data_IF_411859645186
#
_entry.id   IF_411859645186
#
_cell.length_a   1.000
_cell.length_b   1.000
_cell.length_c   1.000
_cell.angle_alpha   90.00
_cell.angle_beta   90.00
_cell.angle_gamma   90.00
#
_symmetry.space_group_name_H-M   'P 1'
#
loop_
_entity.id
_entity.type
_entity.pdbx_description
1 polymer ?
#
# COMPACT_ATOMS: atom_id res chain seq x y z
N UNK A 1 16.60 -2.86 -22.66
CA UNK A 1 16.66 -3.23 -20.96
C UNK A 1 15.29 -2.60 -20.83
N UNK A 2 14.46 -3.11 -20.07
CA UNK A 2 13.48 -3.01 -19.56
C UNK A 2 13.62 -2.21 -19.13
N UNK A 3 12.27 -0.58 -19.15
CA UNK A 3 12.53 0.29 -18.31
C UNK A 3 11.81 0.60 -16.87
N UNK A 4 12.57 0.56 -16.13
CA UNK A 4 12.41 0.55 -14.45
C UNK A 4 10.90 0.66 -14.01
N UNK A 5 10.44 1.68 -15.15
CA UNK A 5 8.66 1.21 -14.69
C UNK A 5 7.90 0.51 -15.56
N UNK A 6 7.73 0.12 -16.18
CA UNK A 6 7.36 -1.01 -16.80
C UNK A 6 7.69 -2.02 -15.60
N UNK A 7 8.85 -2.26 -15.53
CA UNK A 7 9.14 -3.65 -14.19
C UNK A 7 8.19 -3.32 -12.79
N UNK A 8 8.44 -2.06 -12.23
CA UNK A 8 7.48 -1.76 -11.42
C UNK A 8 5.89 -1.81 -11.23
N UNK A 9 5.48 -1.36 -12.13
CA UNK A 9 4.04 -1.60 -12.71
C UNK A 9 3.67 -2.68 -13.39
N UNK A 10 4.36 -3.89 -13.43
CA UNK A 10 4.21 -4.71 -13.97
C UNK A 10 2.78 -5.75 -13.47
N UNK A 11 2.54 -5.79 -12.51
CA UNK A 11 1.25 -6.08 -11.91
C UNK A 11 0.24 -5.28 -12.01
N UNK A 12 0.30 -4.22 -12.75
CA UNK A 12 -1.27 -3.09 -12.80
C UNK A 12 -2.39 -3.78 -13.60
N UNK A 13 -3.50 -3.42 -12.99
CA UNK A 13 -4.54 -3.92 -13.73
C UNK A 13 -5.75 -2.83 -13.07
N UNK A 14 -5.75 -2.17 -14.92
CA UNK A 14 -6.57 -1.35 -14.68
C UNK A 14 -7.70 -1.46 -15.62
N UNK A 15 -8.17 -2.65 -15.91
CA UNK A 15 -9.13 -3.41 -17.06
C UNK A 15 -9.00 -3.18 -18.25
N UNK A 16 -8.19 -2.99 -18.63
CA UNK A 16 -7.34 -2.44 -20.22
C UNK A 16 -6.12 -2.04 -20.16
N UNK A 17 -5.38 -3.48 -20.76
CA UNK A 17 -4.24 -2.96 -21.36
C UNK A 17 -3.43 -1.22 -21.43
N UNK A 18 -4.22 -1.09 -22.62
CA UNK A 18 -4.03 1.15 -22.80
C UNK A 18 -4.06 1.37 -21.55
N UNK A 19 -4.54 1.37 -20.83
CA UNK A 19 -4.11 2.12 -19.68
C UNK A 19 -3.17 1.78 -18.80
N UNK A 20 -2.86 1.03 -18.35
CA UNK A 20 -1.66 0.03 -18.38
C UNK A 20 -0.44 1.07 -18.56
N UNK A 21 -0.57 0.57 -20.27
CA UNK A 21 1.09 1.05 -21.21
C UNK A 21 0.65 2.85 -21.05
N UNK A 22 -0.52 3.16 -20.73
CA UNK A 22 -0.59 4.88 -20.66
C UNK A 22 0.38 5.27 -19.25
N UNK A 23 -0.35 4.28 -17.94
CA UNK A 23 0.49 4.72 -16.85
C UNK A 23 1.89 4.94 -16.66
N UNK A 24 2.91 3.40 -17.46
CA UNK A 24 3.78 3.45 -17.88
C UNK A 24 4.56 4.36 -18.72
N UNK A 25 4.02 4.97 -19.80
CA UNK A 25 4.32 6.28 -20.26
C UNK A 25 4.72 7.21 -19.39
N UNK A 26 3.59 8.00 -18.83
CA UNK A 26 2.85 8.57 -17.63
C UNK A 26 4.29 8.47 -17.00
N UNK A 27 4.39 7.60 -16.11
CA UNK A 27 5.60 7.42 -15.13
C UNK A 27 7.06 8.00 -15.36
N UNK A 28 7.58 7.18 -17.06
CA UNK A 28 8.41 7.09 -17.61
C UNK A 28 8.76 8.85 -17.49
N UNK A 29 7.55 9.63 -18.40
CA UNK A 29 8.22 10.57 -18.86
C UNK A 29 8.03 11.99 -17.68
N UNK A 30 7.44 11.17 -16.58
CA UNK A 30 7.42 12.16 -15.22
C UNK A 30 8.80 11.74 -14.10
N UNK A 31 9.16 10.93 -14.52
CA UNK A 31 10.37 10.58 -13.64
C UNK A 31 11.70 10.93 -14.56
N UNK A 32 12.10 11.13 -15.75
CA UNK A 32 13.13 11.87 -16.53
C UNK A 32 12.95 13.42 -16.41
N UNK A 33 11.94 13.69 -15.88
CA UNK A 33 11.63 15.36 -15.70
C UNK A 33 10.70 15.37 -14.64
N UNK A 34 11.72 15.34 -13.40
CA UNK A 34 11.12 15.28 -11.64
C UNK A 34 10.53 16.68 -11.69
N UNK A 35 11.04 17.87 -11.97
CA UNK A 35 10.77 18.83 -11.49
C UNK A 35 10.08 19.78 -12.41
N UNK A 36 9.53 19.20 -13.95
CA UNK A 36 8.72 20.03 -14.84
C UNK A 36 7.51 19.93 -14.47
N UNK A 37 6.11 20.90 -15.08
CA UNK A 37 5.18 20.90 -15.56
C UNK A 37 4.64 19.36 -16.04
N UNK A 38 3.49 18.69 -15.64
CA UNK A 38 3.00 17.96 -16.67
C UNK A 38 2.50 17.96 -18.11
N UNK A 39 2.39 19.22 -18.91
CA UNK A 39 2.42 18.97 -20.21
C UNK A 39 3.58 19.48 -20.68
N UNK A 40 4.85 19.83 -19.69
CA UNK A 40 6.31 19.78 -20.55
C UNK A 40 6.58 18.59 -20.94
N UNK A 41 6.56 17.58 -19.31
CA UNK A 41 7.33 15.99 -19.66
C UNK A 41 6.22 14.97 -20.80
N UNK A 42 5.15 15.67 -20.83
CA UNK A 42 4.31 14.91 -22.15
C UNK A 42 5.04 15.02 -23.03
N UNK A 43 6.08 15.86 -23.61
CA UNK A 43 6.09 16.12 -24.77
C UNK A 43 5.42 17.06 -25.77
N UNK A 44 4.03 16.53 -25.62
CA UNK A 44 2.89 17.20 -26.87
C UNK A 44 1.76 16.97 -26.43
N UNK A 45 0.69 17.85 -26.73
CA UNK A 45 -0.16 18.31 -26.22
C UNK A 45 -1.38 17.34 -25.82
N UNK A 46 -1.37 16.18 -27.35
CA UNK A 46 -2.47 14.91 -27.16
C UNK A 46 -2.05 14.11 -25.72
N UNK A 47 -0.09 14.09 -25.50
CA UNK A 47 0.32 13.28 -24.48
C UNK A 47 -0.07 13.49 -23.39
N UNK A 48 -0.18 15.48 -23.15
CA UNK A 48 -0.59 16.01 -22.10
C UNK A 48 -2.11 15.71 -21.54
N UNK A 49 -2.83 16.08 -22.29
CA UNK A 49 -3.97 15.88 -22.65
C UNK A 49 -4.72 14.12 -22.47
N UNK A 50 -3.92 13.33 -22.66
CA UNK A 50 -4.41 11.95 -22.26
C UNK A 50 -3.89 11.61 -21.05
N UNK A 51 -3.09 12.41 -20.57
CA UNK A 51 -2.67 11.80 -19.19
C UNK A 51 -3.32 12.86 -17.84
N UNK A 52 -4.14 13.79 -18.03
CA UNK A 52 -5.01 14.32 -17.79
C UNK A 52 -6.37 13.46 -17.71
N UNK A 53 -7.07 12.58 -19.06
CA UNK A 53 -7.72 11.85 -18.63
C UNK A 53 -7.54 10.79 -18.04
N UNK A 54 -6.50 10.28 -18.00
CA UNK A 54 -5.93 8.94 -17.02
C UNK A 54 -6.61 9.17 -16.37
N UNK A 55 -5.92 10.27 -15.41
CA UNK A 55 -6.11 10.80 -14.16
C UNK A 55 -7.66 11.32 -13.23
N UNK A 56 -8.39 11.78 -14.48
CA UNK A 56 -10.04 11.78 -14.63
C UNK A 56 -10.87 10.53 -14.75
N UNK A 57 -9.75 9.48 -14.73
CA UNK A 57 -10.87 8.10 -15.61
C UNK A 57 -11.93 7.29 -14.68
N UNK A 58 -13.14 7.07 -14.64
CA UNK A 58 -13.42 6.42 -13.29
C UNK A 58 -13.49 4.89 -13.32
N UNK A 59 -12.35 4.42 -14.50
CA UNK A 59 -12.59 3.02 -14.58
C UNK A 59 -11.60 2.30 -13.44
N UNK A 60 -10.54 2.90 -12.79
CA UNK A 60 -9.83 2.64 -11.78
C UNK A 60 -9.55 3.09 -10.65
N UNK A 61 -8.77 2.88 -9.26
CA UNK A 61 -9.01 3.65 -8.49
C UNK A 61 -7.99 4.04 -8.10
N UNK A 62 -7.10 5.04 -7.61
CA UNK A 62 -5.84 5.13 -7.40
C UNK A 62 -5.20 3.99 -6.29
N UNK A 63 -5.59 3.05 -5.17
CA UNK A 63 -5.24 2.18 -4.89
C UNK A 63 -4.94 0.94 -5.97
N UNK A 64 -5.68 0.93 -7.05
CA UNK A 64 -5.31 -0.45 -7.93
C UNK A 64 -3.21 -0.03 -8.61
N UNK A 65 -3.20 1.33 -8.25
CA UNK A 65 -1.84 1.54 -8.70
C UNK A 65 -1.28 1.15 -8.02
N UNK A 66 -1.34 1.95 -6.13
CA UNK A 66 -0.48 1.16 -5.35
C UNK A 66 -0.26 -0.40 -5.25
N UNK A 67 -2.03 -1.34 -5.57
CA UNK A 67 -1.64 -2.48 -4.97
C UNK A 67 -0.31 -3.16 -5.82
N UNK A 68 -0.28 -2.47 -7.74
CA UNK A 68 0.47 -3.10 -8.29
C UNK A 68 2.23 -2.72 -7.68
N UNK A 69 2.32 -1.49 -7.47
CA UNK A 69 3.72 -1.51 -7.19
C UNK A 69 3.87 -1.99 -5.77
N UNK A 70 3.13 -2.03 -4.80
CA UNK A 70 3.16 -2.96 -3.39
C UNK A 70 3.60 -4.56 -3.90
N UNK A 71 2.60 -4.58 -4.69
CA UNK A 71 3.08 -6.48 -5.72
C UNK A 71 4.42 -6.68 -6.07
N UNK A 72 5.14 -5.51 -6.76
CA UNK A 72 6.13 -5.88 -7.26
C UNK A 72 7.30 -5.47 -6.05
N UNK A 73 7.17 -4.63 -4.97
CA UNK A 73 7.62 -4.19 -3.93
C UNK A 73 7.75 -5.30 -3.24
N UNK A 74 6.55 -6.63 -3.04
CA UNK A 74 6.30 -8.01 -2.13
C UNK A 74 7.40 -9.24 -3.14
N UNK A 75 7.88 -8.90 -3.95
CA UNK A 75 8.69 -10.20 -5.19
C UNK A 75 10.21 -9.28 -5.16
N UNK A 76 10.84 -8.15 -4.78
CA UNK A 76 11.85 -7.64 -3.99
C UNK A 76 12.15 -8.44 -2.13
N UNK A 77 11.22 -8.06 -1.88
CA UNK A 77 11.25 -8.33 0.02
C UNK A 77 11.64 -9.77 -0.20
N UNK A 78 11.12 -10.79 -0.88
CA UNK A 78 11.76 -12.17 -0.88
C UNK A 78 12.82 -12.39 -0.85
N UNK A 79 13.48 -11.49 -1.33
CA UNK A 79 15.04 -11.82 -1.57
C UNK A 79 16.24 -11.16 -0.47
N UNK A 80 15.38 -10.83 0.45
CA UNK A 80 15.58 -10.27 2.01
C UNK A 80 15.34 -11.14 2.74
N UNK A 81 16.45 -11.86 3.93
CA UNK A 81 15.55 -12.50 5.22
C UNK A 81 14.96 -11.61 5.98
N UNK A 82 15.10 -10.00 6.47
CA UNK A 82 14.88 -9.23 7.10
C UNK A 82 14.40 -8.30 6.41
N UNK A 83 13.31 -7.64 6.63
CA UNK A 83 12.99 -6.09 5.91
C UNK A 83 12.41 -5.63 7.25
N UNK A 84 12.89 -3.76 7.54
CA UNK A 84 12.11 -3.14 8.17
C UNK A 84 10.76 -2.18 7.26
N UNK A 85 9.54 -2.60 7.63
CA UNK A 85 8.22 -1.65 6.93
C UNK A 85 8.35 -0.27 8.26
N UNK A 86 8.89 0.31 7.20
CA UNK A 86 8.73 2.07 7.99
C UNK A 86 7.56 2.59 7.87
N UNK A 87 6.86 3.24 8.96
CA UNK A 87 5.59 3.91 8.82
C UNK A 87 5.62 5.04 9.14
N UNK A 88 5.28 6.37 8.13
CA UNK A 88 4.95 7.53 8.89
C UNK A 88 4.12 8.12 8.10
N UNK A 89 3.60 9.45 8.92
CA UNK A 89 2.46 10.15 8.28
C UNK A 89 2.76 11.76 7.75
N UNK A 90 2.72 11.95 6.54
CA UNK A 90 3.11 13.26 5.83
C UNK A 90 1.83 13.74 5.68
N UNK A 91 1.64 15.09 5.38
CA UNK A 91 1.16 16.13 4.55
C UNK A 91 1.20 16.24 3.05
N UNK A 92 0.38 16.76 2.28
CA UNK A 92 0.36 17.23 0.62
C UNK A 92 -0.48 18.69 1.15
N UNK A 93 0.24 20.07 1.60
CA UNK A 93 -0.62 21.38 1.92
C UNK A 93 -0.85 21.76 0.67
N UNK A 94 -1.94 22.00 0.27
CA UNK A 94 -3.05 22.80 -1.26
C UNK A 94 -3.32 23.88 -0.50
N UNK A 95 -3.12 25.02 0.77
CA UNK A 95 -3.67 25.95 1.00
C UNK A 95 -4.48 27.38 0.08
N UNK A 96 -2.64 27.04 -0.80
CA UNK A 96 -3.09 27.88 -1.63
C UNK A 96 -3.66 27.99 -2.83
N UNK A 97 -4.02 26.81 -3.10
CA UNK A 97 -5.13 25.90 -4.51
C UNK A 97 -6.90 26.12 -4.01
N UNK A 98 -7.00 27.37 -4.10
CA UNK A 98 -8.70 27.47 -3.86
C UNK A 98 -10.11 26.91 -4.83
N UNK A 99 -9.24 26.39 -6.01
CA UNK A 99 -9.78 26.05 -6.88
C UNK A 99 -10.13 24.27 -6.41
N UNK A 100 -9.13 23.60 -5.99
CA UNK A 100 -9.62 22.17 -5.57
C UNK A 100 -10.33 21.99 -4.32
N UNK A 101 -10.78 20.79 -4.75
CA UNK A 101 -12.17 20.22 -4.11
C UNK A 101 -11.72 19.06 -3.29
N UNK A 102 -12.45 18.94 -2.68
CA UNK A 102 -11.92 17.02 -1.57
C UNK A 102 -10.85 17.01 -0.50
N UNK A 103 -10.59 18.35 -0.53
CA UNK A 103 -9.51 19.07 0.79
C UNK A 103 -9.65 18.81 2.34
N UNK A 104 -9.49 18.05 3.01
CA UNK A 104 -9.46 18.46 4.67
C UNK A 104 -8.77 19.44 5.16
N UNK A 105 -8.91 19.60 6.43
CA UNK A 105 -7.86 20.61 6.94
C UNK A 105 -7.12 19.70 7.49
N UNK A 106 -5.77 20.30 7.67
CA UNK A 106 -4.55 19.63 8.39
C UNK A 106 -4.23 19.87 9.68
N UNK A 107 -3.00 20.17 10.01
CA UNK A 107 -2.52 20.67 11.71
C UNK A 107 -3.11 21.90 12.08
N UNK A 108 -2.87 22.75 11.71
CA UNK A 108 -3.11 24.02 11.25
C UNK A 108 -4.62 24.23 10.90
N UNK A 109 -5.42 24.86 11.61
CA UNK A 109 -6.93 25.60 11.42
C UNK A 109 -6.98 25.69 9.60
N UNK A 110 -6.06 26.58 10.06
CA UNK A 110 -6.25 27.54 8.17
C UNK A 110 -5.48 26.65 7.20
N UNK A 111 -4.85 25.70 7.46
CA UNK A 111 -4.16 24.86 6.39
C UNK A 111 -4.84 23.71 5.88
N UNK A 112 -4.91 23.72 4.65
CA UNK A 112 -5.79 22.27 4.05
C UNK A 112 -5.22 21.71 2.72
N UNK A 113 -5.79 20.66 2.74
CA UNK A 113 -4.64 19.46 1.98
C UNK A 113 -4.99 18.01 2.50
N UNK A 114 -4.33 17.41 1.94
CA UNK A 114 -4.29 15.67 2.20
C UNK A 114 -3.32 14.80 3.15
N UNK A 115 -4.07 14.20 3.91
CA UNK A 115 -2.27 13.30 4.81
C UNK A 115 -2.30 11.88 3.78
N UNK A 116 -1.18 11.55 3.80
CA UNK A 116 -0.69 10.43 3.80
C UNK A 116 0.23 9.71 4.35
N UNK A 117 -0.40 8.32 4.49
CA UNK A 117 0.17 7.26 5.87
C UNK A 117 0.87 6.40 4.61
N UNK A 118 2.14 6.24 5.06
CA UNK A 118 2.81 5.09 3.92
C UNK A 118 3.65 4.53 4.47
N UNK A 119 3.48 3.31 4.22
CA UNK A 119 4.59 1.92 4.85
C UNK A 119 5.58 1.95 3.70
N UNK A 120 6.23 1.58 3.69
CA UNK A 120 8.19 1.79 2.96
C UNK A 120 8.66 0.69 3.75
N UNK A 121 8.69 -0.30 2.61
CA UNK A 121 9.66 -1.59 2.55
C UNK A 121 11.23 -1.09 2.81
N UNK A 122 12.00 -1.40 3.33
CA UNK A 122 13.53 -1.13 3.55
C UNK A 122 14.27 -2.37 4.16
N UNK A 123 15.72 -2.76 3.42
CA UNK A 123 16.59 -3.66 3.70
C UNK A 123 16.67 -3.43 5.02
N UNK A 124 17.30 -4.13 5.77
CA UNK A 124 17.90 -4.05 7.14
C UNK A 124 19.45 -3.37 6.81
N UNK A 125 20.48 -3.30 5.42
CA UNK A 125 20.82 -2.07 5.28
C UNK A 125 20.56 -0.45 5.30
N UNK A 126 19.38 -0.18 5.56
CA UNK A 126 18.96 0.77 4.94
C UNK A 126 18.54 1.04 3.37
N UNK A 127 18.86 0.18 2.29
CA UNK A 127 18.21 -0.01 0.88
C UNK A 127 16.69 0.20 0.99
N UNK A 128 15.87 0.99 0.48
CA UNK A 128 14.50 1.04 -0.12
C UNK A 128 14.27 0.12 -1.12
N UNK A 129 13.14 -0.90 -0.49
CA UNK A 129 12.60 -2.12 -1.56
C UNK A 129 11.50 -1.24 -1.93
N UNK A 130 10.55 -0.48 -2.23
CA UNK A 130 9.56 0.05 -2.19
C UNK A 130 8.20 0.25 -1.17
N UNK A 131 7.26 0.78 -1.77
CA UNK A 131 5.98 1.19 -1.25
C UNK A 131 5.53 -0.03 -0.63
N UNK A 132 4.86 -0.42 0.28
CA UNK A 132 4.14 -1.37 0.77
C UNK A 132 2.79 -1.15 0.96
N UNK A 133 2.11 -0.07 1.89
CA UNK A 133 1.49 0.19 1.54
C UNK A 133 0.89 1.82 1.13
N UNK A 134 -0.30 2.74 0.91
CA UNK A 134 -0.15 3.99 0.92
C UNK A 134 -1.35 3.89 1.23
N UNK A 135 -2.20 5.13 2.01
CA UNK A 135 -3.43 5.77 2.44
C UNK A 135 -3.51 7.15 2.26
N UNK A 136 -4.53 7.48 1.64
CA UNK A 136 -4.26 8.60 1.49
C UNK A 136 -5.77 9.30 2.21
N UNK A 137 -5.68 9.82 3.14
CA UNK A 137 -7.38 10.89 3.40
C UNK A 137 -7.35 12.13 3.66
N UNK A 138 -8.77 13.15 3.49
CA UNK A 138 -8.61 14.33 3.74
C UNK A 138 -9.51 14.32 5.20
N UNK A 139 -9.14 14.85 6.56
CA UNK A 139 -9.97 15.08 7.39
C UNK A 139 -11.60 15.99 7.30
N UNK A 140 -12.43 15.55 7.64
CA UNK A 140 -14.06 16.35 7.58
C UNK A 140 -13.71 16.94 8.37
N UNK A 141 -14.32 18.38 8.39
CA UNK A 141 -14.41 19.90 9.03
C UNK A 141 -14.90 19.41 10.04
N UNK A 142 -16.14 18.57 10.25
CA UNK A 142 -16.90 18.51 11.59
C UNK A 142 -16.25 17.90 12.66
N UNK A 143 -14.94 16.92 12.24
CA UNK A 143 -14.47 16.38 13.13
C UNK A 143 -12.89 17.02 13.90
N UNK A 144 -12.87 18.75 13.08
CA UNK A 144 -12.02 19.25 14.24
C UNK A 144 -12.37 19.93 15.53
N UNK A 145 -11.27 19.52 16.14
CA UNK A 145 -11.66 19.62 18.14
C UNK A 145 -11.56 17.67 18.53
N UNK A 146 -12.25 17.10 17.58
CA UNK A 146 -12.59 15.50 18.21
C UNK A 146 -11.03 15.20 19.06
N UNK A 147 -10.43 15.50 18.62
CA UNK A 147 -8.50 14.78 19.80
C UNK A 147 -8.88 15.04 21.23
N UNK A 148 -9.37 16.37 21.62
CA UNK A 148 -9.87 16.36 22.76
C UNK A 148 -10.24 15.26 23.51
N UNK A 149 -11.42 14.74 22.72
CA UNK A 149 -12.43 13.21 23.32
C UNK A 149 -11.85 11.91 23.31
N UNK A 150 -10.39 11.74 22.75
CA UNK A 150 -10.10 10.71 22.45
C UNK A 150 -10.03 9.55 23.44
N UNK A 151 -10.04 10.31 24.57
CA UNK A 151 -10.14 9.48 25.84
C UNK A 151 -11.32 8.40 26.20
N UNK A 152 -12.34 9.37 25.19
CA UNK A 152 -13.78 8.56 25.78
C UNK A 152 -13.95 8.04 24.29
N UNK A 153 -13.00 7.70 23.08
CA UNK A 153 -13.66 7.13 22.00
C UNK A 153 -12.92 5.78 22.01
N UNK A 154 -13.25 4.89 20.92
CA UNK A 154 -12.37 3.31 20.56
C UNK A 154 -11.37 3.66 19.38
N UNK A 155 -10.34 2.74 19.62
CA UNK A 155 -9.41 3.39 18.93
C UNK A 155 -9.73 3.61 17.59
N UNK A 156 -10.42 2.66 16.95
CA UNK A 156 -10.95 1.98 15.77
C UNK A 156 -11.63 3.47 15.37
N UNK A 157 -12.46 4.52 15.90
CA UNK A 157 -12.86 5.51 15.45
C UNK A 157 -11.82 6.47 15.20
N UNK A 158 -10.51 6.61 15.69
CA UNK A 158 -9.49 7.52 15.70
C UNK A 158 -8.53 7.34 15.25
N UNK A 159 -8.13 8.50 14.33
CA UNK A 159 -6.80 8.51 13.47
C UNK A 159 -5.81 7.49 13.24
N UNK A 160 -5.08 7.76 14.99
CA UNK A 160 -4.45 6.53 14.99
C UNK A 160 -4.59 4.76 14.63
N UNK A 161 -5.91 4.70 14.27
CA UNK A 161 -6.31 3.24 13.22
C UNK A 161 -5.44 2.82 12.86
N UNK A 162 -4.79 3.82 11.99
CA UNK A 162 -4.12 4.07 10.63
C UNK A 162 -2.77 2.90 10.59
N UNK A 163 -2.50 2.92 12.17
CA UNK A 163 -1.24 2.31 12.26
C UNK A 163 -1.22 0.88 12.42
N UNK A 164 -2.35 0.44 12.91
CA UNK A 164 -2.94 -0.52 12.98
C UNK A 164 -3.20 -1.10 11.67
N UNK A 165 -4.07 -0.03 10.75
CA UNK A 165 -4.53 -0.86 9.21
C UNK A 165 -3.84 -1.12 8.43
N UNK A 166 -1.74 -0.26 8.67
CA UNK A 166 -1.11 -0.22 8.09
C UNK A 166 -0.20 -1.75 8.64
N UNK A 167 -0.30 -1.96 10.09
CA UNK A 167 0.10 -3.39 9.88
C UNK A 167 -0.91 -4.53 9.13
N UNK A 168 -2.05 -4.29 9.48
CA UNK A 168 -2.96 -5.26 8.56
C UNK A 168 -2.79 -5.77 7.18
N UNK A 169 -2.25 -4.68 6.49
CA UNK A 169 -1.71 -4.98 4.72
C UNK A 169 -0.99 -5.26 5.35
N UNK A 170 0.68 -5.17 5.57
CA UNK A 170 1.76 -6.34 5.85
C UNK A 170 1.45 -7.48 6.45
N UNK A 171 0.32 -7.81 6.55
CA UNK A 171 -0.33 -9.26 7.19
C UNK A 171 -0.94 -9.90 6.26
N UNK A 172 -1.42 -8.92 5.04
CA UNK A 172 -2.80 -9.49 4.17
C UNK A 172 -2.45 -10.85 3.57
N UNK A 173 -1.03 -11.22 3.25
CA UNK A 173 -0.47 -12.37 2.44
C UNK A 173 -0.72 -13.37 3.33
N UNK A 174 -0.64 -13.46 4.54
CA UNK A 174 -1.00 -14.24 6.00
C UNK A 174 -2.12 -14.87 5.57
N UNK A 175 -3.31 -13.55 5.89
CA UNK A 175 -4.59 -14.22 5.62
C UNK A 175 -5.01 -14.71 4.22
N UNK A 176 -4.50 -14.32 3.21
CA UNK A 176 -4.51 -14.67 1.85
C UNK A 176 -4.53 -16.34 2.10
N UNK A 177 -3.07 -16.96 2.22
CA UNK A 177 -2.84 -17.99 2.28
C UNK A 177 -3.66 -18.76 3.65
N UNK A 178 -4.17 -18.47 4.46
CA UNK A 178 -4.86 -19.14 5.27
C UNK A 178 -6.56 -18.96 4.40
N UNK A 179 -6.94 -18.32 3.85
CA UNK A 179 -7.94 -18.32 2.94
C UNK A 179 -8.04 -19.71 2.33
N UNK A 180 -6.73 -19.30 1.59
CA UNK A 180 -6.52 -20.43 0.28
C UNK A 180 -6.63 -21.92 1.03
N UNK A 181 -6.26 -22.36 2.37
CA UNK A 181 -6.74 -23.53 2.86
C UNK A 181 -7.93 -23.68 3.64
N UNK A 182 -8.81 -22.61 3.53
CA UNK A 182 -10.02 -22.65 3.96
C UNK A 182 -10.99 -23.01 2.61
N UNK A 183 -10.72 -22.32 1.65
CA UNK A 183 -10.87 -23.28 -0.01
C UNK A 183 -11.40 -24.59 -0.54
N UNK A 184 -10.04 -25.09 0.43
CA UNK A 184 -9.76 -26.55 -0.01
C UNK A 184 -11.03 -27.07 0.67
N UNK A 185 -11.47 -26.84 1.97
CA UNK A 185 -13.63 -27.33 2.03
C UNK A 185 -14.65 -27.63 0.94
N UNK A 186 -14.20 -26.20 0.16
CA UNK A 186 -15.00 -25.82 -1.31
C UNK A 186 -15.08 -26.89 -2.06
N UNK A 187 -13.33 -27.32 -2.56
CA UNK A 187 -13.02 -28.45 -3.50
C UNK A 187 -13.36 -29.69 -2.97
N UNK A 188 -14.17 -29.88 -1.86
CA UNK A 188 -14.53 -31.29 -1.33
C UNK A 188 -15.91 -31.49 -2.12
N UNK A 189 -16.63 -30.75 -2.80
CA UNK A 189 -18.20 -30.75 -3.83
C UNK A 189 -18.07 -31.31 -5.17
N UNK A 190 -16.60 -31.28 -5.57
CA UNK A 190 -16.68 -31.78 -6.61
C UNK A 190 -15.38 -32.92 -6.79
N UNK A 191 -15.07 -32.87 -5.93
CA UNK A 191 -13.04 -33.51 -6.08
C UNK A 191 -13.11 -34.88 -5.39
N UNK A 192 -12.87 -36.20 -6.00
CA UNK A 192 -12.48 -37.36 -5.47
C UNK A 192 -11.86 -37.20 -3.72
N UNK A 193 -12.11 -38.26 -2.87
CA UNK A 193 -11.69 -37.79 -1.66
C UNK A 193 -10.17 -37.71 -2.07
N UNK A 194 -9.42 -38.73 -2.85
CA UNK A 194 -7.98 -38.59 -2.69
C UNK A 194 -7.53 -37.64 -3.60
N UNK A 195 -8.28 -37.08 -4.13
CA UNK A 195 -8.04 -35.86 -4.99
C UNK A 195 -7.91 -34.39 -3.91
N UNK A 196 -8.72 -34.38 -3.29
CA UNK A 196 -9.42 -33.59 -2.04
C UNK A 196 -7.75 -33.51 -0.83
N UNK A 197 -7.54 -34.79 -0.54
CA UNK A 197 -5.90 -35.29 -0.18
C UNK A 197 -4.81 -34.51 -0.33
N UNK A 198 -4.66 -35.17 -2.32
CA UNK A 198 -3.27 -34.39 -3.02
C UNK A 198 -3.27 -32.92 -2.95
N UNK A 199 -4.94 -32.05 -3.08
CA UNK A 199 -5.13 -30.56 -3.21
C UNK A 199 -4.74 -30.06 -1.57
N UNK A 200 -4.67 -30.75 -0.54
CA UNK A 200 -4.83 -30.29 0.72
C UNK A 200 -2.86 -30.57 0.76
N UNK A 201 -2.44 -31.25 0.20
CA UNK A 201 -1.17 -31.43 0.47
C UNK A 201 -0.44 -30.55 0.25
N UNK A 202 -0.26 -30.40 -1.29
CA UNK A 202 0.30 -29.58 -2.26
C UNK A 202 0.17 -28.10 -1.79
N UNK A 203 -1.07 -28.09 -1.38
CA UNK A 203 -1.99 -26.49 -0.53
C UNK A 203 -1.15 -25.78 0.46
N UNK A 204 -0.61 -27.07 1.57
CA UNK A 204 -0.11 -27.06 2.45
C UNK A 204 1.39 -26.94 2.36
N UNK A 205 2.26 -27.67 1.37
CA UNK A 205 3.51 -27.71 0.76
C UNK A 205 4.33 -26.23 0.47
N UNK A 206 2.86 -25.58 -0.28
CA UNK A 206 3.75 -24.19 -0.71
C UNK A 206 3.10 -23.35 0.31
N UNK A 207 2.00 -23.39 1.25
CA UNK A 207 1.38 -22.11 1.50
C UNK A 207 2.02 -22.15 3.21
N UNK A 208 2.31 -23.05 3.62
CA UNK A 208 2.89 -23.55 5.16
C UNK A 208 4.40 -22.64 5.11
N UNK A 209 5.43 -22.50 3.92
CA UNK A 209 6.97 -21.90 4.47
C UNK A 209 6.43 -20.44 4.17
N UNK A 210 5.24 -20.07 3.52
CA UNK A 210 4.96 -18.27 3.89
C UNK A 210 4.49 -17.76 4.62
N UNK A 211 3.40 -18.86 5.39
CA UNK A 211 2.96 -18.67 6.67
C UNK A 211 3.99 -18.89 7.78
N UNK A 212 5.40 -19.72 7.72
CA UNK A 212 5.77 -19.80 9.23
C UNK A 212 6.84 -18.59 8.84
N UNK A 213 7.53 -18.19 7.91
CA UNK A 213 8.09 -16.84 7.40
C UNK A 213 7.78 -15.50 8.22
N UNK A 214 6.03 -15.66 7.90
CA UNK A 214 5.67 -13.98 8.69
C UNK A 214 5.59 -14.45 9.74
N UNK A 215 5.18 -15.59 10.73
CA UNK A 215 4.52 -15.68 11.94
C UNK A 215 5.81 -15.57 12.50
N UNK A 216 6.99 -16.04 12.15
CA UNK A 216 8.49 -15.80 13.05
C UNK A 216 8.53 -14.46 13.24
N UNK A 217 8.73 -13.60 12.00
CA UNK A 217 8.74 -12.29 12.21
C UNK A 217 8.04 -11.63 13.07
N UNK A 218 6.54 -12.05 13.01
CA UNK A 218 5.43 -11.47 13.47
C UNK A 218 5.86 -11.16 15.33
N UNK A 219 6.55 -12.93 15.51
CA UNK A 219 6.30 -12.89 17.40
C UNK A 219 8.27 -11.70 17.62
N UNK A 220 8.49 -12.07 17.08
CA UNK A 220 9.87 -10.77 17.22
C UNK A 220 9.27 -9.41 17.28
N UNK A 221 8.52 -9.06 15.98
CA UNK A 221 8.05 -7.83 16.26
C UNK A 221 7.11 -7.21 17.75
N UNK A 222 6.07 -8.46 17.79
CA UNK A 222 5.46 -8.32 19.26
C UNK A 222 6.20 -8.01 20.18
N UNK A 223 7.11 -8.65 20.58
CA UNK A 223 8.02 -8.56 21.83
C UNK A 223 9.02 -7.82 22.22
N UNK A 224 9.25 -7.18 20.27
CA UNK A 224 10.07 -5.37 20.61
C UNK A 224 8.58 -4.62 21.11
N UNK A 225 7.36 -4.50 20.35
CA UNK A 225 6.65 -3.83 20.72
C UNK A 225 5.95 -3.60 22.39
N UNK A 226 5.97 -4.88 23.01
CA UNK A 226 5.57 -5.19 24.75
C UNK A 226 6.58 -4.48 25.47
N UNK A 227 8.11 -4.76 24.67
CA UNK A 227 8.91 -4.01 25.20
C UNK A 227 9.15 -2.73 25.36
N UNK A 228 8.36 -2.00 24.48
CA UNK A 228 8.44 -0.48 24.41
C UNK A 228 7.65 -0.22 24.79
N UNK A 229 6.30 -0.65 24.82
CA UNK A 229 5.39 -0.02 25.39
C UNK A 229 5.43 -0.03 27.09
N UNK A 230 6.17 -1.37 28.20
CA UNK A 230 6.75 -0.80 29.29
C UNK A 230 7.95 0.09 29.42
N UNK A 231 8.46 0.98 28.62
CA UNK A 231 9.47 1.94 29.00
C UNK A 231 10.80 1.44 28.92
N UNK A 232 11.04 0.35 28.38
CA UNK A 232 12.89 -0.13 28.41
C UNK A 232 13.05 0.72 27.40
N UNK A 233 14.07 1.45 26.98
CA UNK A 233 14.47 1.92 25.87
C UNK A 233 15.59 0.66 25.45
N UNK A 234 15.27 0.30 23.99
CA UNK A 234 15.82 -0.91 23.52
C UNK A 234 16.98 0.07 22.67
N UNK A 235 18.73 -0.25 23.40
CA UNK A 235 19.96 -0.07 22.55
C UNK A 235 20.06 -0.98 21.23
#
# INVERSE_FOLDING_TARGET
>A
MEKWAAQELQYADLGDTRRKKRLISIVENLASQLSTSVPQASGNLAAASAAYDFWNSPYFHPSDIIAAQAKSTVERIKEHPIVLAVQDTTSLDFTTQKAKKGMGYLDCKTSFGLKVHTTLGVSAQGVPLGLINQYVWAREEKNLGIAKQRKKRETQEKESQRWLNSLSETRRAEYVHIAIWLFWLVTMLWTPGWGVLVNLAVGTAFNLPCLWVQRYNRLRLQHLLVLKGQGKTIC
#
